data_IF_197009085272
#
_entry.id   IF_197009085272
#
_cell.length_a   1.000
_cell.length_b   1.000
_cell.length_c   1.000
_cell.angle_alpha   90.00
_cell.angle_beta   90.00
_cell.angle_gamma   90.00
#
_symmetry.space_group_name_H-M   'P 1'
#
loop_
_entity.id
_entity.type
_entity.pdbx_description
1 polymer ?
#
# COMPACT_ATOMS: atom_id res chain seq x y z
N UNK A 1 14.74 7.19 -14.47
CA UNK A 1 13.60 6.53 -14.20
C UNK A 1 12.41 7.92 -15.03
N UNK A 2 11.44 7.20 -15.99
CA UNK A 2 10.54 8.21 -16.39
C UNK A 2 9.60 7.84 -15.24
N UNK A 3 8.34 8.92 -15.57
CA UNK A 3 7.43 9.56 -14.63
C UNK A 3 6.55 8.14 -14.35
N UNK A 4 6.11 7.95 -15.27
CA UNK A 4 4.82 6.36 -15.40
C UNK A 4 5.38 4.95 -15.17
N UNK A 5 6.90 5.29 -14.95
CA UNK A 5 7.31 3.47 -14.37
C UNK A 5 8.02 3.71 -12.78
N UNK A 6 7.52 5.04 -12.38
CA UNK A 6 8.01 5.02 -10.89
C UNK A 6 6.91 4.77 -9.94
N UNK A 7 5.52 4.71 -10.31
CA UNK A 7 4.17 3.96 -9.88
C UNK A 7 4.91 2.70 -9.98
N UNK A 8 5.16 1.25 -10.69
CA UNK A 8 5.01 0.18 -10.72
C UNK A 8 6.37 -0.13 -9.87
N UNK A 9 7.52 0.86 -10.20
CA UNK A 9 8.75 0.76 -9.53
C UNK A 9 8.81 0.68 -7.92
N UNK A 10 7.98 1.67 -7.22
CA UNK A 10 7.51 1.60 -6.34
C UNK A 10 6.79 0.26 -5.62
N UNK A 11 5.96 -0.31 -6.21
CA UNK A 11 5.19 -1.04 -5.32
C UNK A 11 5.48 -2.57 -5.49
N UNK A 12 6.99 -2.49 -6.76
CA UNK A 12 7.31 -3.77 -6.36
C UNK A 12 8.61 -3.20 -5.18
N UNK A 13 9.38 -2.73 -5.04
CA UNK A 13 9.97 -1.95 -3.84
C UNK A 13 9.33 -2.14 -2.30
N UNK A 14 7.96 -1.61 -2.78
CA UNK A 14 7.32 -1.97 -1.30
C UNK A 14 7.06 -3.33 -0.47
N UNK A 15 6.89 -3.98 -1.72
CA UNK A 15 6.77 -5.31 -1.52
C UNK A 15 7.81 -6.03 -1.20
N UNK A 16 9.21 -6.36 -1.87
CA UNK A 16 10.02 -6.74 -1.32
C UNK A 16 10.75 -6.24 0.01
N UNK A 17 10.45 -5.20 0.32
CA UNK A 17 11.09 -4.57 1.54
C UNK A 17 9.92 -5.35 2.52
N UNK A 18 8.89 -5.35 2.41
CA UNK A 18 7.87 -6.20 3.39
C UNK A 18 7.97 -7.60 3.34
N UNK A 19 8.51 -8.39 1.95
CA UNK A 19 8.82 -9.81 2.12
C UNK A 19 10.28 -9.46 2.90
N UNK A 20 10.96 -9.17 3.04
CA UNK A 20 12.13 -8.76 4.28
C UNK A 20 12.19 -8.50 5.50
N UNK A 21 10.91 -8.14 5.94
CA UNK A 21 9.90 -7.60 7.02
C UNK A 21 9.36 -8.82 7.55
N UNK A 22 9.42 -10.08 6.80
CA UNK A 22 8.81 -11.04 7.06
C UNK A 22 7.38 -11.03 6.86
N UNK A 23 6.77 -10.53 5.95
CA UNK A 23 5.30 -10.38 5.47
C UNK A 23 5.05 -11.41 4.43
N UNK A 24 4.22 -12.10 4.14
CA UNK A 24 3.85 -13.18 3.22
C UNK A 24 2.77 -12.35 2.22
N UNK A 25 3.65 -12.53 0.96
CA UNK A 25 2.48 -11.47 -0.30
C UNK A 25 1.31 -12.37 -0.22
N UNK A 26 0.42 -12.12 -0.43
CA UNK A 26 -1.10 -12.38 -0.74
C UNK A 26 -1.59 -12.48 -2.28
N UNK A 27 -1.70 -10.97 -2.70
CA UNK A 27 -2.28 -10.24 -3.81
C UNK A 27 -1.87 -9.58 -4.20
N UNK A 28 -2.07 -9.05 -5.12
CA UNK A 28 -1.73 -7.23 -6.18
C UNK A 28 -2.58 -7.11 -6.55
N UNK A 29 -3.31 -5.70 -6.93
CA UNK A 29 -3.65 -4.89 -7.68
C UNK A 29 -5.15 -5.61 -7.55
N UNK A 30 -5.94 -5.68 -6.51
CA UNK A 30 -6.91 -6.34 -6.19
C UNK A 30 -8.31 -5.13 -6.39
N UNK A 31 -9.29 -5.12 -7.34
CA UNK A 31 -10.11 -3.85 -7.43
C UNK A 31 -11.68 -4.49 -6.68
N UNK A 32 -12.05 -3.14 -7.07
CA UNK A 32 -13.34 -3.09 -6.85
C UNK A 32 -14.31 -1.86 -7.45
N UNK A 33 -15.14 -2.08 -8.57
CA UNK A 33 -15.87 -0.85 -9.21
C UNK A 33 -14.57 -0.42 -9.94
N UNK A 34 -14.42 0.70 -9.62
CA UNK A 34 -13.23 1.48 -9.81
C UNK A 34 -11.94 1.96 -9.23
N UNK A 35 -12.35 1.14 -8.33
CA UNK A 35 -11.51 1.23 -7.16
C UNK A 35 -10.27 0.40 -7.20
N UNK A 36 -8.67 0.67 -6.67
CA UNK A 36 -7.35 -0.41 -6.80
C UNK A 36 -6.77 -0.30 -5.37
N UNK A 37 -6.59 -1.28 -4.87
CA UNK A 37 -5.63 -1.53 -3.92
C UNK A 37 -3.89 -2.59 -4.55
N UNK A 38 -3.17 -1.47 -4.13
CA UNK A 38 -1.94 -1.58 -4.31
C UNK A 38 -1.57 -3.59 -4.22
N UNK A 39 -1.43 -3.83 -2.97
CA UNK A 39 -0.70 -5.03 -2.18
C UNK A 39 -1.92 -5.09 -1.54
N UNK A 40 -1.39 -6.62 -1.29
CA UNK A 40 -2.27 -7.44 -0.21
C UNK A 40 -1.45 -8.18 0.33
N UNK A 41 -0.86 -8.54 1.95
CA UNK A 41 0.27 -9.08 2.24
C UNK A 41 -0.64 -9.89 3.42
N UNK A 42 0.09 -10.98 4.48
CA UNK A 42 -0.18 -11.45 5.75
C UNK A 42 0.93 -11.25 6.28
N UNK A 43 0.64 -11.17 7.93
CA UNK A 43 1.68 -10.84 8.87
C UNK A 43 1.10 -11.25 10.51
N UNK A 44 1.05 -12.40 11.20
CA UNK A 44 1.00 -12.79 12.29
C UNK A 44 -0.20 -13.15 12.21
N UNK A 45 -1.52 -13.81 11.40
CA UNK A 45 -2.38 -13.59 10.99
C UNK A 45 -3.53 -12.72 10.80
N UNK A 46 -3.15 -11.69 10.39
CA UNK A 46 -3.44 -10.19 10.14
C UNK A 46 -3.68 -10.31 8.53
N UNK A 47 -4.23 -9.51 7.83
CA UNK A 47 -4.23 -9.03 6.85
C UNK A 47 -4.31 -7.72 6.02
N UNK A 48 -3.06 -7.96 5.76
CA UNK A 48 -2.60 -6.18 5.78
C UNK A 48 -2.91 -5.85 3.97
N UNK A 49 -3.78 -4.66 3.74
CA UNK A 49 -3.94 -4.14 2.81
C UNK A 49 -3.09 -2.89 2.57
N UNK A 50 -2.13 -2.95 1.69
CA UNK A 50 -1.39 -1.75 1.27
C UNK A 50 -1.28 -0.92 0.65
N UNK A 51 -1.59 0.55 0.64
CA UNK A 51 -1.62 1.79 -0.27
C UNK A 51 0.04 2.05 -0.62
N UNK A 52 0.65 1.98 -1.50
CA UNK A 52 1.74 2.23 -1.86
C UNK A 52 1.75 4.21 -2.54
N UNK A 53 2.66 4.79 -1.99
CA UNK A 53 3.26 6.00 -2.42
C UNK A 53 4.45 6.55 -2.59
N UNK A 54 5.11 6.70 -4.19
CA UNK A 54 5.88 6.87 -4.50
C UNK A 54 5.88 8.06 -5.28
N UNK A 55 7.23 9.35 -4.34
CA UNK A 55 7.47 10.32 -5.18
C UNK A 55 8.82 10.92 -5.48
N UNK A 56 9.31 11.39 -6.25
CA UNK A 56 10.69 11.91 -6.60
C UNK A 56 11.14 12.75 -5.41
N UNK A 57 10.60 13.62 -4.54
CA UNK A 57 10.15 14.77 -3.85
C UNK A 57 9.70 14.83 -2.47
N UNK A 58 10.05 15.26 -1.57
CA UNK A 58 9.08 15.39 -0.16
C UNK A 58 9.05 17.03 0.09
N UNK A 59 9.18 17.78 -0.83
CA UNK A 59 8.80 19.35 -1.22
C UNK A 59 7.99 19.68 -0.66
N UNK A 60 6.81 18.78 -1.55
CA UNK A 60 5.10 19.33 -1.32
C UNK A 60 4.47 18.46 -0.17
N UNK A 61 5.53 17.78 0.74
CA UNK A 61 5.13 16.73 2.31
C UNK A 61 5.50 15.34 1.90
N UNK A 62 5.17 14.72 2.85
CA UNK A 62 5.51 13.13 2.28
C UNK A 62 4.41 12.38 1.93
N UNK A 63 4.83 11.73 0.91
CA UNK A 63 3.91 10.87 0.10
C UNK A 63 2.82 10.58 0.73
N UNK A 64 2.92 9.98 1.92
CA UNK A 64 1.65 9.30 2.63
C UNK A 64 0.55 10.00 3.07
N UNK A 65 1.20 11.64 3.04
CA UNK A 65 0.01 12.85 3.44
C UNK A 65 -1.06 12.65 1.97
N UNK A 66 -0.94 12.24 0.93
CA UNK A 66 -1.44 12.18 -0.74
C UNK A 66 -2.37 11.01 -0.06
N UNK A 67 -2.58 10.35 0.76
CA UNK A 67 -3.78 9.45 0.85
C UNK A 67 -4.93 9.94 2.07
N UNK A 68 -5.74 10.86 1.16
CA UNK A 68 -6.68 11.24 1.89
C UNK A 68 -7.68 10.21 2.44
N UNK A 69 -8.62 11.12 3.54
CA UNK A 69 -9.76 10.32 4.01
C UNK A 69 -10.81 9.83 2.77
N UNK A 70 -10.67 10.50 1.71
CA UNK A 70 -11.86 9.92 0.81
C UNK A 70 -10.83 9.01 0.22
N UNK A 71 -9.82 8.70 0.43
CA UNK A 71 -8.96 7.81 -0.97
C UNK A 71 -8.95 6.30 0.00
N UNK A 72 -9.00 6.96 1.38
CA UNK A 72 -8.60 5.76 2.70
C UNK A 72 -10.14 5.01 2.74
N UNK A 73 -11.62 5.73 1.89
CA UNK A 73 -12.37 5.12 2.14
C UNK A 73 -12.59 3.92 0.87
N UNK A 74 -11.92 4.51 -0.37
CA UNK A 74 -12.04 3.79 -1.29
C UNK A 74 -11.57 2.53 -1.26
N UNK A 75 -10.34 3.00 -0.31
CA UNK A 75 -9.92 0.84 0.12
C UNK A 75 -9.86 0.69 1.02
N UNK A 76 -10.75 1.16 2.13
CA UNK A 76 -11.75 0.38 2.83
C UNK A 76 -13.06 -0.66 1.91
N UNK A 77 -13.52 -0.20 1.06
CA UNK A 77 -14.55 -0.98 0.49
C UNK A 77 -13.91 -1.94 -0.80
N UNK A 78 -12.71 -1.58 -1.18
CA UNK A 78 -12.07 -2.68 -1.55
C UNK A 78 -12.04 -3.89 -0.73
N UNK A 79 -11.12 -3.39 -0.02
CA UNK A 79 -10.66 -4.65 1.01
C UNK A 79 -11.72 -5.22 1.54
N UNK A 80 -13.07 -4.50 1.87
CA UNK A 80 -14.48 -4.98 2.37
C UNK A 80 -14.90 -5.83 1.31
N UNK A 81 -14.73 -5.70 0.05
CA UNK A 81 -15.18 -6.77 -1.16
C UNK A 81 -14.34 -8.11 -1.15
N UNK A 82 -13.27 -7.78 -1.03
CA UNK A 82 -11.91 -8.96 -1.19
C UNK A 82 -12.04 -9.60 0.11
N UNK A 83 -12.28 -9.39 1.49
CA UNK A 83 -12.74 -9.87 2.46
C UNK A 83 -13.42 -11.24 1.90
N UNK A 84 -14.42 -10.29 1.86
CA UNK A 84 -15.69 -11.11 1.95
C UNK A 84 -16.19 -12.22 0.42
N UNK A 85 -15.22 -11.94 -0.75
CA UNK A 85 -15.36 -12.51 -1.62
C UNK A 85 -14.92 -13.83 -1.84
N UNK A 86 -13.99 -13.86 -0.88
CA UNK A 86 -12.88 -14.78 -0.75
C UNK A 86 -13.03 -15.57 1.08
N UNK A 87 -13.84 -15.05 1.29
CA UNK A 87 -14.22 -15.74 2.64
C UNK A 87 -13.21 -15.43 4.15
N UNK A 88 -12.36 -14.51 3.62
CA UNK A 88 -11.44 -14.62 4.69
C UNK A 88 -11.90 -14.06 6.12
N UNK A 89 -11.51 -14.86 6.90
CA UNK A 89 -11.62 -14.97 8.58
C UNK A 89 -10.20 -14.39 9.77
N UNK A 90 -9.74 -13.33 9.21
CA UNK A 90 -9.05 -12.52 9.47
C UNK A 90 -9.11 -10.98 9.97
N UNK A 91 -8.28 -10.55 11.07
CA UNK A 91 -8.69 -9.21 11.56
C UNK A 91 -7.86 -8.06 10.04
N UNK A 92 -7.98 -7.20 9.82
CA UNK A 92 -7.55 -6.64 8.53
C UNK A 92 -7.01 -4.99 8.97
N UNK A 93 -5.61 -5.32 8.80
CA UNK A 93 -5.01 -3.72 8.98
C UNK A 93 -4.52 -2.95 7.74
N UNK A 94 -4.82 -1.49 7.96
CA UNK A 94 -4.61 -0.82 6.55
C UNK A 94 -3.13 -0.07 6.52
N UNK A 95 -2.33 -0.32 6.20
CA UNK A 95 -0.96 -0.04 6.25
C UNK A 95 -1.16 1.59 4.71
N UNK A 96 0.60 1.94 4.91
CA UNK A 96 0.87 2.94 3.85
C UNK A 96 2.54 2.51 3.68
N UNK A 97 3.05 2.61 2.26
CA UNK A 97 4.69 2.45 2.54
C UNK A 97 4.54 3.64 1.48
N UNK A 98 4.94 4.48 2.01
CA UNK A 98 5.54 5.87 1.51
C UNK A 98 6.75 5.60 0.82
N UNK A 99 7.31 6.28 -0.16
CA UNK A 99 8.45 6.25 -0.69
C UNK A 99 8.75 7.64 -1.49
N UNK A 100 10.22 8.07 -1.18
CA UNK A 100 10.79 8.94 -1.80
C UNK A 100 11.81 8.68 -2.56
N UNK A 101 11.81 8.47 -3.78
CA UNK A 101 13.02 8.34 -4.41
C UNK A 101 13.61 9.31 -5.58
N UNK A 102 15.08 9.58 -5.79
CA UNK A 102 15.63 10.21 -6.20
C UNK A 102 17.03 10.10 -6.63
N UNK A 103 17.86 10.75 -7.68
CA UNK A 103 19.09 10.60 -8.19
C UNK A 103 20.02 10.68 -6.90
N UNK A 104 19.79 11.17 -5.25
CA UNK A 104 20.07 11.31 -4.37
C UNK A 104 20.06 10.33 -3.36
N UNK A 105 18.66 9.67 -3.21
CA UNK A 105 18.39 8.84 -2.09
C UNK A 105 17.08 7.94 -2.63
N UNK A 106 16.94 7.01 -2.07
CA UNK A 106 15.53 6.23 -1.73
C UNK A 106 15.69 5.81 -0.71
N UNK A 107 14.02 6.45 0.37
CA UNK A 107 13.65 6.19 1.37
C UNK A 107 12.53 6.09 1.70
N UNK A 108 12.32 4.88 2.20
CA UNK A 108 11.16 3.93 2.30
C UNK A 108 10.64 4.11 4.13
N UNK A 109 9.43 4.58 4.15
CA UNK A 109 8.66 4.26 5.67
C UNK A 109 7.23 4.20 5.42
N UNK A 110 7.10 2.87 6.38
CA UNK A 110 6.19 1.86 6.61
C UNK A 110 4.98 2.55 7.49
N UNK A 111 4.56 3.17 7.16
CA UNK A 111 3.31 3.14 8.53
C UNK A 111 2.25 1.71 8.43
N UNK A 112 2.37 1.08 10.13
CA UNK A 112 1.92 0.89 10.15
C UNK A 112 0.43 0.91 10.87
N UNK A 113 -1.00 0.39 10.31
CA UNK A 113 -2.15 0.79 10.77
C UNK A 113 -2.59 2.12 10.84
N UNK A 114 -2.25 2.59 9.24
CA UNK A 114 -1.73 4.11 9.38
C UNK A 114 -3.64 4.90 9.53
N UNK A 115 -4.58 4.24 9.11
CA UNK A 115 -6.00 4.20 9.05
C UNK A 115 -7.24 3.18 9.91
N UNK A 116 -7.89 3.06 9.89
CA UNK A 116 -9.18 2.60 10.50
C UNK A 116 -10.35 3.00 9.82
N UNK A 117 -11.27 1.60 10.06
CA UNK A 117 -12.91 1.74 9.25
C UNK A 117 -13.08 3.41 9.80
#
# INVERSE_FOLDING_TARGET
MKKEELGPWGEEKAKNYLLKKGYVFVDKNIRFKRYEVDIVMEKNNLLVIVEVKTRNTAEIGEPWKAVTRGKQVQIIKVADHYVQSNQIDKDVRFDIVSIVHNSYRTNIEHLEGAFTV
#
